data_IF_564067713878
#
_entry.id   IF_564067713878
#
_cell.length_a   1.000
_cell.length_b   1.000
_cell.length_c   1.000
_cell.angle_alpha   90.00
_cell.angle_beta   90.00
_cell.angle_gamma   90.00
#
_symmetry.space_group_name_H-M   'P 1'
#
loop_
_entity.id
_entity.type
_entity.pdbx_description
1 polymer ?
#
# COMPACT_ATOMS: atom_id res chain seq x y z
N UNK A 1 14.59 8.69 -17.40
CA UNK A 1 14.58 8.57 -15.89
C UNK A 1 12.62 7.76 -15.97
N UNK A 2 12.66 6.70 -15.59
CA UNK A 2 10.91 5.99 -15.00
C UNK A 2 10.68 6.81 -13.72
N UNK A 3 9.40 6.89 -13.92
CA UNK A 3 8.77 7.22 -12.86
C UNK A 3 8.41 6.30 -12.45
N UNK A 4 7.47 6.47 -11.11
CA UNK A 4 6.80 5.80 -9.99
C UNK A 4 5.77 5.30 -10.64
N UNK A 5 5.61 4.10 -11.24
CA UNK A 5 4.54 3.31 -11.68
C UNK A 5 3.24 3.19 -9.99
N UNK A 6 3.13 2.78 -9.73
CA UNK A 6 2.58 2.67 -8.22
C UNK A 6 3.25 2.69 -7.01
N UNK A 7 2.20 3.29 -6.18
CA UNK A 7 2.70 3.63 -4.86
C UNK A 7 2.09 2.16 -3.87
N UNK A 8 2.69 1.33 -3.12
CA UNK A 8 2.34 0.19 -2.49
C UNK A 8 1.98 1.26 -0.99
N UNK A 9 0.88 1.18 -0.08
CA UNK A 9 0.84 1.83 1.06
C UNK A 9 0.88 0.35 2.26
N UNK A 10 1.82 0.12 2.88
CA UNK A 10 1.40 -1.28 3.66
C UNK A 10 1.11 -0.50 5.39
N UNK A 11 0.09 -1.02 6.06
CA UNK A 11 -0.65 -0.51 7.13
C UNK A 11 -0.73 -1.15 8.21
N UNK A 12 -1.03 -1.80 9.18
CA UNK A 12 -1.22 -2.77 10.20
C UNK A 12 -2.78 -1.48 10.88
N UNK A 13 -3.46 -0.87 9.56
CA UNK A 13 -4.34 -0.41 10.20
C UNK A 13 -5.64 -0.66 8.89
N UNK A 14 -6.58 0.56 9.09
CA UNK A 14 -7.86 0.12 8.46
C UNK A 14 -7.65 1.21 6.94
N UNK A 15 -6.38 1.82 7.26
CA UNK A 15 -6.06 2.35 5.66
C UNK A 15 -5.76 4.37 5.97
N UNK A 16 -5.76 4.17 7.35
CA UNK A 16 -5.65 6.08 7.59
C UNK A 16 -4.65 6.75 6.04
N UNK A 17 -3.68 5.79 6.41
CA UNK A 17 -2.59 6.60 5.19
C UNK A 17 -2.56 6.12 3.81
N UNK A 18 -3.61 5.35 3.14
CA UNK A 18 -3.58 5.33 2.10
C UNK A 18 -4.79 6.35 1.54
N UNK A 19 -5.85 6.35 2.55
CA UNK A 19 -6.37 7.67 1.76
C UNK A 19 -6.20 8.79 1.81
N UNK A 20 -5.03 9.36 2.74
CA UNK A 20 -4.53 10.29 3.31
C UNK A 20 -3.31 10.94 1.54
N UNK A 21 -2.50 9.97 1.29
CA UNK A 21 -1.94 9.41 0.21
C UNK A 21 -2.97 9.80 -1.05
N UNK A 22 -3.56 9.04 -1.00
CA UNK A 22 -4.88 9.17 -2.37
C UNK A 22 -5.37 10.96 -2.41
N UNK A 23 -5.70 11.47 -1.69
CA UNK A 23 -6.03 12.58 -1.47
C UNK A 23 -5.38 13.83 -2.02
N UNK A 24 -3.67 13.39 -1.24
CA UNK A 24 -2.46 14.29 -1.68
C UNK A 24 -2.05 13.98 -3.76
N UNK A 25 -2.31 12.72 -3.56
CA UNK A 25 -1.77 12.72 -5.01
C UNK A 25 -2.72 11.84 -5.73
N UNK A 26 -3.73 12.80 -6.40
CA UNK A 26 -4.49 12.51 -7.73
C UNK A 26 -3.54 12.66 -8.55
N UNK A 27 -4.45 10.98 -9.25
CA UNK A 27 -3.74 10.27 -10.50
C UNK A 27 -2.53 9.57 -11.00
N UNK A 28 -2.11 8.98 -9.46
CA UNK A 28 -1.06 8.16 -9.28
C UNK A 28 -2.17 6.98 -8.66
N UNK A 29 -1.25 5.88 -9.50
CA UNK A 29 -1.71 4.78 -8.63
C UNK A 29 -1.32 4.05 -7.40
N UNK A 30 -2.11 4.30 -6.52
CA UNK A 30 -2.13 3.75 -5.07
C UNK A 30 -2.32 2.68 -4.71
N UNK A 31 -1.86 1.42 -4.10
CA UNK A 31 -2.35 0.10 -3.62
C UNK A 31 -2.25 0.04 -1.83
N UNK A 32 -3.13 -0.79 -1.37
CA UNK A 32 -3.30 -1.00 0.00
C UNK A 32 -2.86 -2.50 0.48
N UNK A 33 -1.73 -2.53 1.22
CA UNK A 33 -1.78 -4.16 1.54
C UNK A 33 -1.99 -3.68 3.64
N UNK A 34 -2.85 -4.10 3.50
CA UNK A 34 -3.55 -3.97 5.02
C UNK A 34 -3.58 -5.11 6.23
N UNK A 35 -3.26 -4.99 7.22
CA UNK A 35 -3.79 -5.73 8.00
C UNK A 35 -4.09 -5.83 9.58
N UNK A 36 -5.64 -5.79 9.97
CA UNK A 36 -5.53 -5.82 11.00
C UNK A 36 -6.44 -6.58 12.36
N UNK A 37 -5.96 -7.31 12.58
CA UNK A 37 -5.82 -8.81 13.01
C UNK A 37 -5.07 -9.14 14.28
N UNK A 38 -4.50 -7.70 14.65
CA UNK A 38 -3.46 -7.58 15.72
C UNK A 38 -1.70 -8.67 15.43
N UNK A 39 -2.06 -8.70 14.55
CA UNK A 39 -0.35 -9.60 14.02
C UNK A 39 0.46 -8.57 12.95
N UNK A 40 1.56 -8.71 13.21
CA UNK A 40 2.44 -8.14 11.63
C UNK A 40 1.93 -8.46 10.67
N UNK A 41 2.41 -7.67 9.45
CA UNK A 41 2.07 -7.90 8.14
C UNK A 41 3.65 -8.89 7.89
N UNK A 42 3.60 -10.38 7.02
CA UNK A 42 4.57 -10.74 7.02
C UNK A 42 5.44 -10.68 5.86
N UNK A 43 6.77 -10.38 5.84
CA UNK A 43 7.50 -10.04 4.69
C UNK A 43 6.95 -10.91 3.24
N UNK A 44 6.84 -11.84 3.27
CA UNK A 44 6.14 -12.62 1.92
C UNK A 44 5.32 -11.47 1.16
N UNK A 45 4.33 -11.50 2.07
CA UNK A 45 2.63 -10.96 2.02
C UNK A 45 2.73 -9.37 1.46
N UNK A 46 4.08 -8.68 1.59
CA UNK A 46 4.37 -7.58 1.45
C UNK A 46 4.96 -7.51 0.02
N UNK A 47 5.70 -8.78 -0.67
CA UNK A 47 6.24 -9.36 -1.74
C UNK A 47 4.92 -9.53 -2.50
N UNK A 48 3.69 -10.31 -1.86
CA UNK A 48 3.14 -10.90 -3.10
C UNK A 48 2.77 -9.68 -3.67
N UNK A 49 2.09 -8.91 -2.58
CA UNK A 49 1.42 -7.64 -2.97
C UNK A 49 2.20 -6.40 -4.04
N UNK A 50 3.73 -6.22 -4.11
CA UNK A 50 4.40 -5.78 -4.61
C UNK A 50 4.33 -6.43 -6.18
N UNK A 51 4.26 -7.51 -6.45
CA UNK A 51 4.61 -8.10 -7.38
C UNK A 51 3.09 -8.91 -8.24
N UNK A 52 2.19 -8.98 -7.47
CA UNK A 52 0.76 -8.94 -7.93
C UNK A 52 -0.50 -8.15 -7.65
N UNK A 53 -0.19 -7.12 -6.89
CA UNK A 53 -1.22 -6.02 -6.67
C UNK A 53 -1.08 -4.62 -7.28
#
# INVERSE_FOLDING_TARGET
>A
AGGVKRILVVEMNLGQYVREIERILPGQAVGFCGQMDGRLIAPETIVEAVIHG
#
